data_IF_814785368266
#
_entry.id   IF_814785368266
#
_cell.length_a   1.000
_cell.length_b   1.000
_cell.length_c   1.000
_cell.angle_alpha   90.00
_cell.angle_beta   90.00
_cell.angle_gamma   90.00
#
_symmetry.space_group_name_H-M   'P 1'
#
loop_
_entity.id
_entity.type
_entity.pdbx_description
1 polymer ?
#
# COMPACT_ATOMS: atom_id res chain seq x y z
N UNK A 1 2.44 12.55 19.30
CA UNK A 1 2.20 12.07 17.84
C UNK A 1 1.96 13.00 17.07
N UNK A 2 0.41 13.38 17.15
CA UNK A 2 0.48 15.12 16.47
C UNK A 2 1.57 15.83 16.31
N UNK A 3 2.23 16.58 17.75
CA UNK A 3 2.92 17.21 17.88
C UNK A 3 4.19 16.89 17.52
N UNK A 4 4.71 15.88 17.27
CA UNK A 4 5.57 15.17 16.13
C UNK A 4 5.53 15.40 14.84
N UNK A 5 4.83 14.88 14.48
CA UNK A 5 4.48 15.67 12.96
C UNK A 5 4.64 16.81 12.49
N UNK A 6 3.90 17.71 13.66
CA UNK A 6 3.67 19.53 12.92
C UNK A 6 5.18 20.07 13.45
N UNK A 7 6.07 19.81 14.21
CA UNK A 7 7.69 19.77 14.53
C UNK A 7 8.66 19.72 14.86
N UNK A 8 8.91 17.84 14.99
CA UNK A 8 9.79 17.49 14.81
C UNK A 8 10.08 16.26 13.79
N UNK A 9 9.09 16.27 12.88
CA UNK A 9 9.49 15.17 11.68
C UNK A 9 10.12 15.88 10.19
N UNK A 10 10.77 15.02 10.19
CA UNK A 10 12.04 15.31 8.99
C UNK A 10 10.50 15.86 7.83
N UNK A 11 11.18 16.52 6.61
CA UNK A 11 9.82 17.14 5.36
C UNK A 11 10.68 17.32 4.46
N UNK A 12 10.63 16.71 3.21
CA UNK A 12 10.57 17.29 1.89
C UNK A 12 10.59 18.96 1.89
N UNK A 13 10.97 19.70 0.58
CA UNK A 13 10.87 20.93 0.67
C UNK A 13 9.41 21.42 0.37
N UNK A 14 9.20 20.52 -0.18
CA UNK A 14 7.36 20.67 -0.48
C UNK A 14 6.66 20.11 0.71
N UNK A 15 7.21 20.04 1.79
CA UNK A 15 6.19 19.35 3.36
C UNK A 15 5.62 18.17 3.46
N UNK A 16 6.41 17.53 2.63
CA UNK A 16 6.20 15.81 2.50
C UNK A 16 6.94 15.04 3.56
N UNK A 17 6.40 14.78 4.37
CA UNK A 17 6.93 13.55 5.97
C UNK A 17 7.38 12.54 5.40
N UNK A 18 8.86 12.69 5.86
CA UNK A 18 10.04 11.99 5.21
C UNK A 18 9.94 10.51 6.25
N UNK A 19 10.53 9.33 5.68
CA UNK A 19 10.87 7.88 6.75
C UNK A 19 11.71 8.24 7.82
N UNK A 20 12.05 8.10 8.85
CA UNK A 20 12.49 9.41 9.57
C UNK A 20 13.09 7.07 10.38
N UNK A 21 13.63 6.67 9.13
CA UNK A 21 14.63 5.28 9.94
C UNK A 21 15.53 6.07 10.85
N UNK A 22 15.79 5.48 11.76
CA UNK A 22 16.80 4.84 12.73
C UNK A 22 17.86 4.21 12.64
N UNK A 23 17.75 3.81 10.76
CA UNK A 23 19.09 2.82 10.52
C UNK A 23 20.29 3.11 10.29
N UNK A 24 21.19 2.74 11.38
CA UNK A 24 22.51 2.57 11.29
C UNK A 24 23.25 2.36 10.56
N UNK A 25 22.53 1.86 9.21
CA UNK A 25 22.86 1.17 7.87
C UNK A 25 23.39 2.77 6.98
N UNK A 26 24.71 2.53 6.53
CA UNK A 26 25.32 3.15 5.51
C UNK A 26 24.56 3.27 4.46
N UNK A 27 23.97 4.94 4.16
CA UNK A 27 23.08 5.10 2.87
C UNK A 27 21.61 5.49 3.11
N UNK A 28 21.29 5.54 4.77
CA UNK A 28 20.11 5.88 5.16
C UNK A 28 20.05 7.79 5.36
N UNK A 29 19.38 8.28 4.49
CA UNK A 29 18.97 9.71 4.57
C UNK A 29 17.75 9.94 5.46
N UNK A 30 17.80 10.81 6.55
CA UNK A 30 16.40 10.98 7.25
C UNK A 30 15.60 11.99 5.88
N UNK A 31 16.16 12.19 4.82
CA UNK A 31 15.53 13.06 3.74
C UNK A 31 14.91 12.22 2.60
N UNK A 32 14.70 10.65 3.05
CA UNK A 32 14.33 9.69 1.94
C UNK A 32 12.49 9.51 2.82
N UNK A 33 11.76 9.32 0.81
CA UNK A 33 10.39 8.99 1.02
C UNK A 33 10.44 7.21 0.76
N UNK A 34 9.74 6.31 1.51
CA UNK A 34 9.58 5.36 1.20
C UNK A 34 7.93 5.06 0.89
N UNK A 35 7.47 4.31 -0.29
CA UNK A 35 6.32 4.13 -0.47
C UNK A 35 5.54 3.74 0.75
N UNK A 36 5.90 3.01 1.63
CA UNK A 36 5.17 2.57 3.03
C UNK A 36 4.76 3.37 3.42
N UNK A 37 5.31 4.47 3.62
CA UNK A 37 4.63 6.25 4.17
C UNK A 37 3.63 6.59 4.04
N UNK A 38 2.76 6.01 2.60
CA UNK A 38 1.58 6.51 2.17
C UNK A 38 0.62 5.91 2.92
N UNK A 39 0.40 4.63 3.74
CA UNK A 39 -0.17 4.25 4.58
C UNK A 39 0.22 4.14 6.01
N UNK A 40 1.15 4.92 6.28
CA UNK A 40 1.38 5.28 8.10
C UNK A 40 0.81 6.58 7.87
N UNK A 41 1.33 7.79 7.62
CA UNK A 41 0.94 9.56 7.99
C UNK A 41 -0.61 9.74 7.07
N UNK A 42 -0.81 9.71 6.11
CA UNK A 42 -1.95 10.57 5.63
C UNK A 42 -3.00 9.55 6.02
N UNK A 43 -3.27 8.36 6.54
CA UNK A 43 -4.83 7.89 6.93
C UNK A 43 -4.57 8.33 8.38
N UNK A 44 -3.34 8.47 9.07
CA UNK A 44 -3.12 8.66 10.92
C UNK A 44 -3.73 10.04 10.77
N UNK A 45 -3.40 11.20 9.78
CA UNK A 45 -3.96 12.78 9.71
C UNK A 45 -5.44 12.94 9.34
N UNK A 46 -5.80 11.85 8.07
CA UNK A 46 -7.17 12.11 8.04
C UNK A 46 -8.19 11.86 9.49
N UNK A 47 -7.69 10.66 10.10
CA UNK A 47 -8.57 9.71 11.17
C UNK A 47 -8.55 11.35 12.68
N UNK A 48 -7.23 11.80 12.62
CA UNK A 48 -6.92 13.15 12.94
C UNK A 48 -7.64 14.10 13.09
N UNK A 49 -8.55 14.41 11.53
CA UNK A 49 -9.88 15.54 11.15
C UNK A 49 -8.82 16.64 10.36
N UNK A 50 -7.25 15.78 10.11
CA UNK A 50 -6.54 16.81 9.11
C UNK A 50 -6.62 16.49 7.79
N UNK A 51 -8.27 16.51 6.95
CA UNK A 51 -8.01 16.10 5.79
C UNK A 51 -7.36 16.18 4.70
N UNK A 52 -6.71 17.88 4.91
CA UNK A 52 -6.45 18.57 3.47
C UNK A 52 -5.14 18.16 3.92
N UNK A 53 -4.19 18.24 4.93
CA UNK A 53 -2.89 17.54 5.00
C UNK A 53 -3.04 16.20 4.61
N UNK A 54 -3.90 15.46 5.09
CA UNK A 54 -3.63 13.96 4.20
C UNK A 54 -3.97 13.60 3.21
N UNK A 55 -4.61 14.92 1.97
CA UNK A 55 -4.50 14.30 0.90
C UNK A 55 -3.41 15.29 0.63
N UNK A 56 -2.34 16.10 1.11
CA UNK A 56 -0.99 16.94 0.66
C UNK A 56 -0.26 15.86 0.51
N UNK A 57 -0.15 14.93 1.33
CA UNK A 57 0.58 13.43 2.08
C UNK A 57 0.50 12.94 0.53
N UNK A 58 -0.33 12.41 0.16
CA UNK A 58 -0.99 11.81 -0.81
C UNK A 58 -0.41 12.05 -1.99
N UNK A 59 -0.62 13.57 -2.44
CA UNK A 59 -0.39 14.34 -3.60
C UNK A 59 1.30 14.11 -3.94
N UNK A 60 1.63 14.11 -2.32
CA UNK A 60 3.13 14.37 -2.48
C UNK A 60 3.83 13.03 -2.61
N UNK A 61 3.65 12.45 -2.11
CA UNK A 61 3.93 10.35 -2.47
C UNK A 61 3.57 10.30 -4.04
N UNK A 62 2.57 10.78 -4.56
CA UNK A 62 2.45 10.47 -6.27
C UNK A 62 2.95 11.37 -7.26
N UNK A 63 3.47 12.87 -6.75
CA UNK A 63 4.69 13.69 -7.02
C UNK A 63 6.19 13.05 -6.94
N UNK A 64 6.85 12.59 -5.93
CA UNK A 64 7.91 11.74 -5.63
C UNK A 64 7.95 10.33 -6.51
N UNK A 65 7.23 9.60 -6.32
CA UNK A 65 7.57 8.22 -6.22
C UNK A 65 6.55 7.50 -7.25
N UNK A 66 5.61 8.02 -7.81
CA UNK A 66 4.89 7.78 -8.89
C UNK A 66 5.60 7.52 -10.57
N UNK A 67 5.53 6.48 -10.78
CA UNK A 67 5.77 5.86 -12.16
C UNK A 67 4.55 6.39 -13.34
N UNK A 68 4.69 7.39 -13.91
CA UNK A 68 3.46 7.50 -15.10
C UNK A 68 3.55 6.35 -16.21
N UNK A 69 4.32 5.81 -16.57
CA UNK A 69 4.81 5.40 -17.51
C UNK A 69 3.96 3.38 -16.97
N UNK A 70 4.45 3.26 -15.78
CA UNK A 70 4.08 2.22 -15.47
C UNK A 70 2.75 1.83 -14.93
N UNK A 71 2.06 3.31 -14.22
CA UNK A 71 0.91 3.55 -13.43
C UNK A 71 1.90 2.52 -11.92
N UNK A 72 2.44 2.43 -11.52
CA UNK A 72 3.23 2.03 -10.41
C UNK A 72 3.83 2.66 -9.35
N UNK A 73 4.19 2.81 -8.35
CA UNK A 73 5.39 3.48 -7.44
C UNK A 73 6.60 2.75 -7.50
N UNK A 74 7.65 3.26 -7.08
CA UNK A 74 9.07 3.15 -6.97
C UNK A 74 9.03 3.35 -5.41
N UNK A 75 10.02 2.51 -5.03
CA UNK A 75 9.95 2.15 -3.65
C UNK A 75 10.62 3.82 -2.67
N UNK A 76 11.68 3.68 -3.12
CA UNK A 76 12.64 4.92 -2.27
C UNK A 76 13.44 6.05 -2.97
N UNK A 77 13.08 7.23 -2.45
CA UNK A 77 13.88 8.27 -3.67
C UNK A 77 14.23 8.60 -2.06
N UNK A 78 15.66 9.28 -2.10
CA UNK A 78 16.23 10.47 -1.59
C UNK A 78 15.67 11.75 -1.95
N UNK A 79 15.43 12.77 -1.13
CA UNK A 79 14.50 14.07 -1.95
C UNK A 79 15.44 14.90 -2.03
N UNK A 80 16.73 15.02 -1.07
CA UNK A 80 17.77 15.82 -1.45
C UNK A 80 18.38 15.72 -2.29
N UNK A 81 18.73 14.57 -2.86
CA UNK A 81 19.29 14.25 -4.21
C UNK A 81 18.99 14.11 -5.53
N UNK A 82 17.44 13.41 -5.19
CA UNK A 82 16.75 13.35 -6.20
C UNK A 82 16.91 11.94 -6.96
N UNK A 83 17.29 11.88 -5.99
CA UNK A 83 18.30 10.07 -6.68
C UNK A 83 17.33 8.75 -6.21
N UNK A 84 17.09 7.83 -6.86
CA UNK A 84 16.11 6.76 -6.15
C UNK A 84 17.65 5.99 -5.70
N UNK A 85 17.27 5.08 -4.49
CA UNK A 85 17.59 4.49 -3.39
C UNK A 85 17.57 3.16 -3.91
N UNK A 86 15.98 2.62 -4.15
CA UNK A 86 15.75 1.54 -4.40
C UNK A 86 14.78 1.95 -5.58
N UNK A 87 14.94 2.20 -7.04
CA UNK A 87 14.65 2.48 -8.00
C UNK A 87 13.54 0.75 -8.46
N UNK A 88 12.66 0.17 -7.89
CA UNK A 88 11.78 -1.27 -8.30
C UNK A 88 10.34 -0.84 -7.66
N UNK A 89 9.80 -1.72 -8.24
CA UNK A 89 8.55 -1.91 -8.42
C UNK A 89 7.74 -2.27 -7.05
N UNK A 90 8.42 -2.58 -6.16
CA UNK A 90 8.19 -3.51 -4.92
C UNK A 90 6.96 -3.62 -4.64
N UNK A 91 6.14 -5.04 -4.69
CA UNK A 91 4.97 -4.92 -4.45
C UNK A 91 4.04 -4.82 -3.42
N UNK A 92 4.99 -5.31 -2.21
CA UNK A 92 4.67 -5.11 -1.13
C UNK A 92 4.42 -3.31 -0.61
N UNK A 93 5.37 -2.37 -1.23
CA UNK A 93 5.08 -1.19 -1.30
C UNK A 93 4.07 -0.65 -2.01
N UNK A 94 3.77 -1.27 -2.93
CA UNK A 94 2.42 -0.90 -3.64
C UNK A 94 1.19 -1.65 -3.43
N UNK A 95 1.42 -2.33 -2.25
CA UNK A 95 0.48 -3.25 -1.60
C UNK A 95 -0.10 -2.09 -0.54
N UNK A 96 0.93 -1.65 0.25
CA UNK A 96 0.41 -0.88 1.22
C UNK A 96 0.40 0.88 0.44
N UNK A 97 0.23 1.14 -0.60
CA UNK A 97 -0.06 2.44 -1.15
C UNK A 97 -1.72 2.25 -1.67
N UNK A 98 -2.00 0.81 -1.79
CA UNK A 98 -3.35 0.91 -2.28
C UNK A 98 -4.02 1.22 -1.07
N UNK A 99 -3.48 0.13 0.02
CA UNK A 99 -4.24 0.33 1.30
C UNK A 99 -4.14 1.41 2.36
N UNK A 100 -3.66 2.68 1.97
CA UNK A 100 -3.41 3.74 2.61
C UNK A 100 -4.18 4.70 1.77
N UNK A 101 -4.49 4.65 0.11
CA UNK A 101 -5.26 5.35 -0.64
C UNK A 101 -7.23 4.61 -0.18
N UNK A 102 -7.26 3.66 0.31
CA UNK A 102 -8.52 3.31 0.70
C UNK A 102 -8.76 3.70 1.87
N UNK A 103 -8.10 3.63 2.70
CA UNK A 103 -8.34 3.95 4.15
C UNK A 103 -8.51 5.36 3.86
N UNK A 104 -7.88 6.48 3.59
CA UNK A 104 -8.14 7.95 2.84
C UNK A 104 -9.13 8.29 2.39
N UNK A 105 -9.86 7.12 1.15
CA UNK A 105 -11.01 7.56 0.72
C UNK A 105 -12.15 7.28 1.02
N UNK A 106 -12.31 6.61 2.15
CA UNK A 106 -13.28 6.08 3.30
C UNK A 106 -13.43 7.05 4.01
N UNK A 107 -12.49 7.46 5.05
CA UNK A 107 -12.48 8.51 5.80
C UNK A 107 -12.69 9.71 5.11
N UNK A 108 -12.23 10.21 4.18
CA UNK A 108 -12.58 11.36 3.30
C UNK A 108 -14.53 11.63 3.00
N UNK A 109 -14.74 10.17 2.86
CA UNK A 109 -16.06 9.77 2.92
C UNK A 109 -17.00 10.16 3.93
N UNK A 110 -16.80 9.49 5.12
CA UNK A 110 -17.31 10.00 6.42
C UNK A 110 -17.00 11.39 7.03
N UNK A 111 -16.24 11.89 6.59
CA UNK A 111 -16.09 13.17 6.69
C UNK A 111 -16.26 14.32 5.88
N UNK A 112 -16.95 13.85 4.77
CA UNK A 112 -17.92 14.89 4.16
C UNK A 112 -17.12 15.60 2.80
N UNK A 113 -15.83 15.19 2.78
CA UNK A 113 -14.63 15.59 1.60
C UNK A 113 -15.46 14.93 0.40
N UNK A 114 -16.58 14.95 -0.80
CA UNK A 114 -16.77 14.39 -1.53
C UNK A 114 -15.37 14.73 -2.69
N UNK A 115 -14.38 15.56 -3.32
CA UNK A 115 -13.85 16.27 -4.09
C UNK A 115 -12.57 14.88 -3.47
N UNK A 116 -12.09 14.65 -2.33
CA UNK A 116 -10.57 14.49 -1.74
C UNK A 116 -11.37 12.64 -2.31
N UNK A 117 -12.65 12.46 -2.04
CA UNK A 117 -13.08 10.86 -1.93
C UNK A 117 -12.84 10.47 -3.00
N UNK A 118 -13.59 11.38 -4.13
CA UNK A 118 -13.37 11.11 -5.78
C UNK A 118 -11.92 11.08 -6.23
N UNK A 119 -11.11 11.98 -5.49
CA UNK A 119 -10.00 12.33 -6.21
C UNK A 119 -8.78 10.96 -5.75
N UNK A 120 -8.60 10.32 -4.45
CA UNK A 120 -8.67 8.93 -4.27
C UNK A 120 -9.03 7.92 -4.61
N UNK A 121 -10.00 8.05 -4.65
CA UNK A 121 -10.80 7.03 -5.43
C UNK A 121 -10.31 6.72 -6.71
N UNK A 122 -10.33 7.20 -7.59
CA UNK A 122 -9.62 7.65 -9.02
C UNK A 122 -8.51 7.15 -8.62
N UNK A 123 -8.23 7.39 -8.06
CA UNK A 123 -6.36 7.42 -8.41
C UNK A 123 -6.00 6.02 -8.17
N UNK A 124 -6.43 5.12 -6.67
CA UNK A 124 -6.47 3.96 -6.30
C UNK A 124 -7.14 2.84 -7.58
N UNK A 125 -8.28 3.23 -8.03
CA UNK A 125 -8.65 1.98 -9.01
C UNK A 125 -7.74 2.28 -10.52
N UNK A 126 -7.10 3.47 -10.18
CA UNK A 126 -5.73 3.26 -11.40
C UNK A 126 -4.67 2.43 -10.88
N UNK A 127 -4.50 2.38 -9.94
CA UNK A 127 -3.12 2.00 -9.35
C UNK A 127 -3.92 0.43 -9.52
N UNK A 128 -4.70 0.07 -8.86
CA UNK A 128 -4.98 -1.31 -8.90
C UNK A 128 -5.16 -2.23 -9.82
N UNK A 129 -5.33 -1.18 -11.65
CA UNK A 129 -5.68 -1.89 -13.02
C UNK A 129 -4.32 -2.16 -13.15
N UNK A 130 -3.38 -0.89 -12.60
CA UNK A 130 -1.81 -1.32 -13.11
C UNK A 130 -1.04 -2.60 -12.33
N UNK A 131 -1.42 -2.21 -11.43
CA UNK A 131 -1.24 -3.55 -10.59
C UNK A 131 -1.66 -5.03 -10.92
N UNK A 132 -2.73 -4.97 -11.38
CA UNK A 132 -3.22 -6.07 -11.75
C UNK A 132 -2.86 -6.46 -12.69
N UNK A 133 -2.54 -5.80 -14.02
CA UNK A 133 -1.93 -6.38 -15.12
C UNK A 133 -0.39 -7.41 -14.77
N UNK A 134 -0.32 -7.15 -13.50
CA UNK A 134 0.94 -8.18 -13.26
C UNK A 134 0.84 -9.36 -12.39
N UNK A 135 -0.60 -9.55 -11.87
CA UNK A 135 -0.68 -11.08 -11.66
C UNK A 135 -0.81 -11.62 -12.27
N UNK A 136 -0.06 -12.80 -11.14
CA UNK A 136 0.38 -14.37 -11.79
C UNK A 136 -1.23 -15.16 -12.16
N UNK A 137 -1.21 -15.87 -12.65
CA UNK A 137 -2.23 -16.83 -13.17
C UNK A 137 -2.97 -17.73 -11.82
N UNK A 138 -2.00 -17.54 -10.75
CA UNK A 138 -2.40 -18.19 -9.30
C UNK A 138 -3.10 -17.12 -8.53
N UNK A 139 -3.08 -16.03 -8.82
CA UNK A 139 -4.25 -14.69 -8.21
C UNK A 139 -2.69 -14.28 -7.60
N UNK A 140 -1.75 -14.36 -7.12
CA UNK A 140 -0.71 -13.62 -6.41
C UNK A 140 0.51 -12.43 -7.38
N UNK A 141 1.27 -11.97 -6.52
CA UNK A 141 2.38 -10.86 -7.77
C UNK A 141 3.62 -11.25 -7.17
N UNK A 142 4.85 -10.74 -8.16
CA UNK A 142 5.97 -10.79 -7.49
C UNK A 142 6.74 -9.93 -6.56
N UNK A 143 7.81 -10.20 -6.34
CA UNK A 143 8.45 -9.10 -5.00
C UNK A 143 8.27 -7.93 -5.94
N UNK A 144 8.79 -8.19 -6.85
CA UNK A 144 8.58 -6.66 -7.89
C UNK A 144 7.71 -6.70 -9.03
N UNK A 145 7.24 -6.15 -9.04
CA UNK A 145 5.85 -6.63 -10.08
C UNK A 145 5.93 -6.65 -11.63
N UNK A 146 6.74 -6.14 -12.06
CA UNK A 146 7.46 -6.29 -13.19
C UNK A 146 8.64 -6.74 -13.39
N UNK A 147 8.92 -7.60 -12.54
CA UNK A 147 9.80 -8.84 -12.69
C UNK A 147 9.48 -9.81 -12.24
N UNK A 148 9.15 -10.76 -13.30
CA UNK A 148 8.65 -11.97 -13.48
C UNK A 148 9.60 -12.92 -12.68
N UNK A 149 10.58 -13.12 -12.51
CA UNK A 149 11.56 -13.70 -12.15
C UNK A 149 12.31 -13.49 -10.92
N UNK A 150 11.51 -12.79 -10.03
CA UNK A 150 11.22 -12.13 -8.73
C UNK A 150 10.69 -13.22 -7.83
N UNK A 151 10.75 -13.56 -6.34
CA UNK A 151 9.94 -14.75 -6.02
C UNK A 151 8.48 -14.50 -5.70
N UNK A 152 7.56 -15.48 -5.73
CA UNK A 152 6.27 -15.05 -5.54
C UNK A 152 6.28 -14.01 -4.18
N UNK A 153 5.09 -13.09 -4.30
CA UNK A 153 5.09 -12.07 -3.19
C UNK A 153 3.41 -12.16 -2.61
N UNK A 154 2.62 -13.52 -1.28
CA UNK A 154 1.57 -13.23 -0.98
C UNK A 154 1.29 -11.71 -0.21
N UNK A 155 2.64 -11.57 0.34
CA UNK A 155 2.31 -10.23 1.26
C UNK A 155 1.23 -9.02 0.42
N UNK A 156 1.85 -8.67 -0.67
CA UNK A 156 1.35 -7.91 -1.50
C UNK A 156 0.04 -8.20 -2.02
N UNK A 157 0.09 -9.59 -2.56
CA UNK A 157 -1.22 -10.33 -3.01
C UNK A 157 -2.61 -10.13 -1.48
N UNK A 158 -2.36 -10.10 -0.24
CA UNK A 158 -3.04 -10.15 0.51
C UNK A 158 -3.41 -8.60 0.57
N UNK A 159 -2.48 -7.85 0.78
CA UNK A 159 -2.94 -6.18 0.67
C UNK A 159 -3.93 -5.64 -0.24
N UNK A 160 -3.14 -6.07 -1.51
CA UNK A 160 -4.57 -5.84 -2.44
C UNK A 160 -6.21 -6.40 -2.62
N UNK A 161 -6.13 -7.35 -1.67
CA UNK A 161 -7.13 -8.01 -1.53
C UNK A 161 -8.02 -7.32 -0.60
N UNK A 162 -7.45 -7.14 0.10
CA UNK A 162 -8.11 -6.48 1.42
C UNK A 162 -8.73 -4.63 0.72
N UNK A 163 -7.95 -4.26 0.44
CA UNK A 163 -8.04 -3.45 -0.25
C UNK A 163 -9.13 -3.15 -1.05
N UNK A 164 -9.25 -3.98 -2.52
CA UNK A 164 -10.38 -4.22 -2.98
C UNK A 164 -11.53 -4.72 -2.23
N UNK A 165 -12.00 -5.70 -1.24
CA UNK A 165 -12.99 -5.87 -0.59
C UNK A 165 -13.53 -4.83 0.28
N UNK A 166 -12.57 -3.90 0.83
CA UNK A 166 -12.98 -2.94 1.37
C UNK A 166 -13.87 -2.03 0.53
N UNK A 167 -12.91 -1.56 -0.04
CA UNK A 167 -13.20 -0.76 -1.45
C UNK A 167 -15.04 -0.97 -2.41
N UNK A 168 -14.86 -2.05 -2.15
CA UNK A 168 -16.35 -2.88 -3.14
C UNK A 168 -17.25 -2.73 -2.04
N UNK A 169 -16.86 -2.96 -0.88
CA UNK A 169 -18.05 -2.91 0.29
C UNK A 169 -18.70 -1.62 0.32
N UNK A 170 -17.72 -0.64 0.53
CA UNK A 170 -18.00 1.40 0.43
C UNK A 170 -18.30 1.80 -0.71
N UNK A 171 -18.13 1.09 -1.81
CA UNK A 171 -18.90 1.66 -3.13
C UNK A 171 -17.77 2.75 -3.83
N UNK A 172 -16.59 2.39 -3.47
CA UNK A 172 -15.54 3.30 -3.94
C UNK A 172 -14.32 2.42 -5.00
N UNK A 173 -14.49 1.24 -4.81
CA UNK A 173 -13.55 0.20 -6.11
C UNK A 173 -14.81 -0.72 -6.45
N UNK A 174 -14.19 -1.02 -8.05
CA UNK A 174 -14.96 -1.44 -9.05
C UNK A 174 -15.07 -2.70 -9.00
N UNK A 175 -16.59 -3.73 -8.88
CA UNK A 175 -16.81 -4.82 -8.61
C UNK A 175 -16.01 -5.55 -9.92
N UNK A 176 -15.34 -5.46 -10.94
CA UNK A 176 -14.98 -6.07 -12.01
C UNK A 176 -13.29 -6.72 -11.01
N UNK A 177 -12.77 -6.15 -10.04
CA UNK A 177 -11.65 -6.22 -9.29
C UNK A 177 -12.11 -7.47 -8.43
N UNK A 178 -13.25 -7.72 -7.99
CA UNK A 178 -13.46 -9.10 -7.00
C UNK A 178 -12.89 -10.61 -7.10
N UNK A 179 -12.73 -10.94 -8.75
CA UNK A 179 -12.73 -12.21 -8.63
C UNK A 179 -10.45 -12.42 -8.89
N UNK A 180 -10.37 -11.19 -9.08
CA UNK A 180 -8.41 -11.06 -8.87
C UNK A 180 -8.44 -11.00 -7.31
N UNK A 181 -9.28 -10.21 -6.32
CA UNK A 181 -9.08 -10.42 -4.71
C UNK A 181 -9.38 -11.69 -4.44
N UNK A 182 -10.24 -12.53 -4.87
CA UNK A 182 -10.27 -13.44 -4.16
C UNK A 182 -9.63 -14.70 -4.51
N UNK A 183 -9.11 -14.52 -6.11
CA UNK A 183 -7.76 -15.44 -6.53
C UNK A 183 -6.45 -15.59 -6.00
N UNK A 184 -6.48 -14.27 -5.77
CA UNK A 184 -5.01 -13.94 -4.25
C UNK A 184 -5.23 -14.16 -2.74
N UNK A 185 -6.69 -13.79 -2.64
CA UNK A 185 -6.54 -14.47 -1.09
C UNK A 185 -6.84 -15.99 -0.65
N UNK A 186 -7.40 -16.05 -1.41
CA UNK A 186 -7.50 -18.04 -1.63
C UNK A 186 -6.14 -18.65 -2.15
N UNK A 187 -5.25 -18.07 -2.39
CA UNK A 187 -4.26 -18.73 -2.99
C UNK A 187 -3.12 -18.48 -1.63
N UNK A 188 -3.34 -16.98 -1.01
CA UNK A 188 -2.25 -17.00 0.76
C UNK A 188 -2.85 -17.14 1.21
N UNK A 189 -3.73 -17.88 1.14
CA UNK A 189 -4.69 -18.61 2.64
C UNK A 189 -3.97 -20.25 2.52
N UNK A 190 -3.81 -21.07 1.02
CA UNK A 190 -3.37 -22.27 0.57
C UNK A 190 -2.09 -21.94 1.55
N UNK A 191 -1.19 -21.09 0.66
CA UNK A 191 0.45 -21.18 1.84
C UNK A 191 0.32 -20.62 3.34
N UNK A 192 -0.90 -20.81 3.65
CA UNK A 192 -0.75 -21.08 5.37
C UNK A 192 -0.26 -22.04 5.97
N UNK A 193 0.99 -22.93 7.00
CA UNK A 193 0.97 -23.66 6.84
C UNK A 193 0.43 -23.79 8.65
N UNK A 194 0.70 -25.33 8.72
CA UNK A 194 -0.02 -26.17 9.78
C UNK A 194 0.26 -25.03 11.20
N UNK A 195 1.23 -24.14 11.07
CA UNK A 195 1.36 -23.27 12.87
C UNK A 195 0.84 -21.73 12.01
N UNK A 196 0.01 -21.78 11.38
CA UNK A 196 -0.51 -20.68 10.67
C UNK A 196 0.34 -19.34 10.40
N UNK A 197 1.31 -19.78 10.22
CA UNK A 197 2.16 -18.53 9.41
C UNK A 197 1.79 -18.40 7.90
N UNK A 198 2.17 -17.95 7.27
CA UNK A 198 1.67 -17.01 6.18
C UNK A 198 3.38 -17.38 5.23
N UNK A 199 3.11 -17.97 4.28
CA UNK A 199 4.42 -18.26 3.84
C UNK A 199 4.61 -18.25 1.89
N UNK A 200 5.58 -17.82 0.96
CA UNK A 200 5.87 -17.35 0.12
C UNK A 200 5.85 -16.26 0.53
N UNK A 201 6.52 -15.13 1.32
CA UNK A 201 5.93 -13.88 1.05
C UNK A 201 7.71 -12.81 1.49
N UNK A 202 7.02 -11.71 1.30
CA UNK A 202 8.72 -11.27 1.26
C UNK A 202 8.64 -10.77 3.07
N UNK A 203 10.14 -11.47 3.18
CA UNK A 203 10.52 -11.81 4.77
C UNK A 203 10.83 -10.67 5.29
N UNK A 204 10.45 -9.87 6.68
CA UNK A 204 11.31 -9.94 7.44
C UNK A 204 12.69 -10.05 8.21
N UNK A 205 13.46 -10.00 8.34
CA UNK A 205 14.02 -8.37 8.73
C UNK A 205 14.07 -7.17 7.51
N UNK A 206 14.62 -7.68 6.43
CA UNK A 206 15.40 -6.78 5.26
C UNK A 206 14.18 -6.85 4.17
N UNK A 207 13.52 -7.71 4.03
CA UNK A 207 12.39 -7.62 2.87
C UNK A 207 12.71 -7.73 1.27
N UNK A 208 14.33 -8.07 1.17
CA UNK A 208 14.08 -8.70 -0.05
C UNK A 208 14.46 -10.20 -0.48
N UNK A 209 14.40 -10.83 0.29
CA UNK A 209 14.31 -12.48 0.15
C UNK A 209 12.99 -12.98 0.60
N UNK A 210 12.75 -14.18 0.04
CA UNK A 210 11.47 -14.71 1.08
C UNK A 210 11.42 -15.30 1.93
N UNK A 211 10.32 -15.16 3.33
CA UNK A 211 10.16 -15.59 4.31
C UNK A 211 9.43 -15.57 4.81
N UNK A 212 8.77 -14.81 6.07
CA UNK A 212 7.81 -14.67 7.01
C UNK A 212 7.85 -13.14 7.68
N UNK A 213 6.28 -12.25 7.44
CA UNK A 213 6.36 -11.13 8.26
C UNK A 213 5.29 -10.83 9.28
N UNK A 214 5.39 -9.83 10.24
CA UNK A 214 3.94 -9.61 10.69
C UNK A 214 3.21 -9.29 9.74
N UNK A 215 3.90 -8.13 8.65
CA UNK A 215 2.75 -7.26 7.52
C UNK A 215 1.87 -8.60 6.81
N UNK A 216 2.64 -9.69 6.45
CA UNK A 216 1.54 -10.74 5.48
C UNK A 216 0.80 -11.71 6.23
N UNK A 217 1.22 -11.75 7.88
CA UNK A 217 0.06 -12.41 8.89
C UNK A 217 -1.29 -11.22 9.17
N UNK A 218 -0.45 -9.94 9.20
CA UNK A 218 -1.92 -8.94 9.27
C UNK A 218 -2.56 -8.73 7.98
N UNK A 219 -2.00 -8.63 6.77
CA UNK A 219 -2.85 -7.89 5.55
C UNK A 219 -3.42 -9.18 5.26
N UNK A 220 -3.09 -11.21 5.14
CA UNK A 220 -3.85 -11.81 5.27
C UNK A 220 -5.36 -11.69 6.10
N UNK A 221 -5.49 -11.63 7.55
CA UNK A 221 -6.03 -11.83 8.18
C UNK A 221 -7.66 -10.32 8.05
N UNK A 222 -6.63 -9.20 7.37
CA UNK A 222 -7.65 -7.96 7.37
C UNK A 222 -8.13 -8.53 5.73
N UNK A 223 -7.56 -8.97 5.06
CA UNK A 223 -8.29 -9.83 3.51
C UNK A 223 -9.56 -10.47 3.60
N UNK A 224 -9.49 -11.39 4.47
CA UNK A 224 -10.39 -12.05 5.17
C UNK A 224 -11.49 -11.75 5.08
N UNK A 225 -10.90 -11.07 6.37
CA UNK A 225 -12.18 -10.14 7.52
C UNK A 225 -13.34 -9.08 6.36
N UNK A 226 -12.24 -8.83 5.90
CA UNK A 226 -13.19 -7.39 4.45
C UNK A 226 -14.20 -8.63 3.57
N UNK A 227 -13.33 -9.49 3.27
CA UNK A 227 -13.90 -10.22 2.59
C UNK A 227 -15.15 -11.06 2.76
N UNK A 228 -15.25 -11.56 3.87
CA UNK A 228 -16.77 -11.93 4.91
C UNK A 228 -17.26 -10.61 4.77
N UNK A 229 -17.16 -9.15 4.78
CA UNK A 229 -18.00 -8.35 5.38
C UNK A 229 -18.78 -8.11 3.90
N UNK A 230 -17.85 -7.92 2.88
CA UNK A 230 -18.35 -8.06 1.45
C UNK A 230 -19.63 -8.64 1.05
N UNK A 231 -19.67 -9.87 1.41
CA UNK A 231 -20.14 -10.89 0.92
C UNK A 231 -21.34 -11.29 1.61
N UNK A 232 -21.44 -11.07 3.09
CA UNK A 232 -22.46 -10.34 3.78
C UNK A 232 -23.37 -9.04 3.18
N UNK A 233 -22.76 -8.34 2.61
CA UNK A 233 -23.72 -6.59 2.31
C UNK A 233 -24.94 -7.15 0.67
N UNK A 234 -25.13 -8.64 0.65
CA UNK A 234 -25.78 -8.78 -0.49
C UNK A 234 -27.16 -9.30 0.29
N UNK A 235 -27.44 -9.31 0.99
CA UNK A 235 -28.59 -9.24 1.74
C UNK A 235 -29.49 -8.30 2.82
#
# INVERSE_FOLDING_TARGET
MLDYLDHSAPRTADGIICHNSVSFEEGYSPMQLWIDGLYMVPPFLAVMGRMDDAVEQVRGYIRHLFDEETGLFFHIVDTETGRYVRRKHWATGNGWAVMGLARITEAAGEAGCPDIRNETAAFLNRLLESMLAWQAPDGRFHDILDDPDSFPDGTSSAMMAAAVFRGILHGYVHEKYRPAAEAACRTVMEKTDEMGLVREVCGCPDFVSEGTSAEAQAALVMADAWRRKASQSFF
#
